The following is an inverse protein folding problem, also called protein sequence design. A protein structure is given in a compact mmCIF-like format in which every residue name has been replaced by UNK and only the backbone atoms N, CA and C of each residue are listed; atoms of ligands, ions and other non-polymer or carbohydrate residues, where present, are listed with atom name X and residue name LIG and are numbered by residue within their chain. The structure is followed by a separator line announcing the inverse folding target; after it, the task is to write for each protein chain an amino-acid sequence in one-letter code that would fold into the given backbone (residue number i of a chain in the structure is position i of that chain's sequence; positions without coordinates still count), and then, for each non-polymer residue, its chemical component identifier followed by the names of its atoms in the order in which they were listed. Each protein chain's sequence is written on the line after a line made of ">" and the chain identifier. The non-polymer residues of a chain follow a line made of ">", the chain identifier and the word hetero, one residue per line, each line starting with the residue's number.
data_IF_511356045665
#
_entry.id   IF_511356045665
#
_cell.length_a   1.000
_cell.length_b   1.000
_cell.length_c   1.000
_cell.angle_alpha   90.00
_cell.angle_beta   90.00
_cell.angle_gamma   90.00
#
_symmetry.space_group_name_H-M   'P 1'
#
loop_
_entity.id
_entity.type
_entity.pdbx_description
1 polymer ?
#
# COMPACT_ATOMS: atom_id res chain seq x y z
N UNK A 1 0.62 20.05 -67.35
CA UNK A 1 1.34 21.94 -68.35
C UNK A 1 1.05 23.07 -67.63
N UNK A 2 2.03 23.73 -67.39
CA UNK A 2 1.45 24.98 -66.82
C UNK A 2 0.91 25.41 -65.79
N UNK A 3 1.96 25.90 -64.30
CA UNK A 3 2.75 27.12 -63.75
C UNK A 3 1.62 27.99 -63.38
N UNK A 4 2.48 29.40 -62.29
CA UNK A 4 2.69 29.99 -61.94
C UNK A 4 1.25 30.98 -61.42
N UNK A 5 1.48 31.40 -59.99
CA UNK A 5 2.56 31.98 -58.83
C UNK A 5 2.71 33.66 -59.68
N UNK A 6 2.82 34.38 -58.09
CA UNK A 6 3.55 35.70 -58.48
C UNK A 6 2.24 36.39 -58.05
N UNK A 7 2.19 37.31 -57.13
CA UNK A 7 2.91 38.22 -55.85
C UNK A 7 2.40 39.09 -55.62
N UNK A 8 3.00 39.88 -54.26
CA UNK A 8 3.44 41.59 -53.69
C UNK A 8 2.01 41.74 -53.40
N UNK A 9 2.79 42.15 -51.77
CA UNK A 9 3.19 42.85 -51.11
C UNK A 9 3.38 44.24 -50.78
N UNK A 10 3.41 44.99 -49.73
CA UNK A 10 4.00 46.51 -48.83
C UNK A 10 3.10 47.47 -49.36
N UNK A 11 2.93 48.33 -48.23
CA UNK A 11 3.16 49.10 -47.01
C UNK A 11 3.13 50.72 -46.47
N UNK A 12 2.67 50.74 -45.17
CA UNK A 12 2.89 51.88 -44.49
C UNK A 12 1.60 52.84 -44.53
N UNK A 13 0.86 52.34 -42.99
CA UNK A 13 1.41 53.66 -42.20
C UNK A 13 0.90 55.15 -42.48
N UNK A 14 -0.28 55.65 -42.03
CA UNK A 14 -0.20 56.99 -41.00
C UNK A 14 -1.01 57.11 -39.99
N UNK A 15 -0.68 58.25 -39.20
CA UNK A 15 -1.75 58.40 -37.71
C UNK A 15 -2.83 59.17 -37.62
N UNK A 16 -3.36 58.14 -36.50
CA UNK A 16 -4.00 59.36 -35.72
C UNK A 16 -5.74 59.85 -35.64
N UNK A 17 -6.08 60.28 -34.46
CA UNK A 17 -7.02 60.96 -34.39
C UNK A 17 -8.29 60.52 -33.54
N UNK A 18 -8.94 60.30 -32.24
CA UNK A 18 -9.90 60.24 -31.33
C UNK A 18 -11.02 61.54 -31.50
N UNK A 19 -12.37 61.19 -31.54
CA UNK A 19 -12.83 60.16 -30.52
C UNK A 19 -14.80 59.97 -30.91
N UNK A 20 -15.36 59.02 -29.85
CA UNK A 20 -16.39 58.96 -29.79
C UNK A 20 -17.42 58.12 -30.47
N UNK A 21 -18.46 57.37 -29.75
CA UNK A 21 -19.14 56.28 -30.26
C UNK A 21 -19.52 55.09 -29.48
N UNK A 22 -20.30 55.35 -28.78
CA UNK A 22 -20.96 53.95 -27.92
C UNK A 22 -21.17 53.24 -29.31
N UNK A 23 -21.30 51.23 -28.75
CA UNK A 23 -22.01 50.28 -29.46
C UNK A 23 -21.71 49.23 -28.25
N UNK A 24 -22.82 48.38 -27.70
CA UNK A 24 -22.81 47.02 -27.45
C UNK A 24 -23.04 46.03 -28.44
N UNK A 25 -21.81 44.90 -27.99
CA UNK A 25 -22.50 43.48 -28.59
C UNK A 25 -21.38 42.68 -29.10
N UNK A 26 -20.02 41.91 -28.70
CA UNK A 26 -19.78 40.54 -29.65
C UNK A 26 -20.23 39.59 -28.07
N UNK A 27 -20.72 38.61 -28.91
CA UNK A 27 -21.01 37.58 -28.81
C UNK A 27 -19.98 36.81 -29.68
N UNK A 28 -18.92 36.11 -28.94
CA UNK A 28 -17.91 35.11 -29.75
C UNK A 28 -17.97 33.88 -29.49
N UNK A 29 -18.74 33.10 -30.65
CA UNK A 29 -18.80 31.52 -30.39
C UNK A 29 -17.54 31.40 -30.86
N UNK A 30 -16.93 30.25 -29.44
CA UNK A 30 -15.75 29.78 -29.29
C UNK A 30 -15.20 28.64 -30.79
N UNK A 31 -14.07 28.61 -30.90
CA UNK A 31 -13.82 27.73 -32.57
C UNK A 31 -13.60 25.95 -31.84
N UNK A 32 -14.36 25.56 -33.10
CA UNK A 32 -14.26 23.58 -33.01
C UNK A 32 -13.01 23.13 -32.78
N UNK A 33 -12.29 22.91 -32.21
CA UNK A 33 -11.03 22.12 -32.10
C UNK A 33 -11.14 20.93 -32.66
N UNK A 34 -10.58 20.28 -34.11
CA UNK A 34 -10.61 18.73 -34.63
C UNK A 34 -9.83 18.55 -34.22
N UNK A 35 -9.45 17.76 -33.01
CA UNK A 35 -8.25 16.99 -32.71
C UNK A 35 -8.19 15.68 -32.86
N UNK A 36 -6.79 15.30 -34.01
CA UNK A 36 -6.47 14.16 -34.08
C UNK A 36 -6.52 12.78 -33.17
N UNK A 37 -7.60 11.63 -32.77
CA UNK A 37 -6.99 11.08 -31.76
C UNK A 37 -5.85 10.22 -32.40
N UNK A 38 -4.48 10.45 -32.08
CA UNK A 38 -3.33 9.62 -31.93
C UNK A 38 -3.50 8.64 -30.71
N UNK A 39 -3.76 7.26 -31.28
CA UNK A 39 -3.98 6.23 -30.64
C UNK A 39 -2.45 5.81 -30.04
N UNK A 40 -2.16 6.59 -28.99
CA UNK A 40 -0.51 5.97 -28.22
C UNK A 40 -0.87 4.71 -27.29
N UNK A 41 -0.66 3.71 -28.55
CA UNK A 41 -0.30 2.21 -28.04
C UNK A 41 0.99 1.97 -27.58
N UNK A 42 0.79 1.68 -25.64
CA UNK A 42 0.95 1.78 -24.63
C UNK A 42 2.07 0.02 -24.92
N UNK A 43 2.69 -0.27 -25.68
CA UNK A 43 3.48 -1.96 -25.16
C UNK A 43 3.99 -1.82 -24.25
N UNK A 44 3.76 -1.98 -22.79
CA UNK A 44 4.23 -3.12 -21.74
C UNK A 44 4.98 -4.37 -22.18
N UNK A 45 6.35 -3.50 -22.02
CA UNK A 45 7.50 -4.33 -22.24
C UNK A 45 7.61 -4.89 -20.68
N UNK A 46 7.28 -5.97 -20.56
CA UNK A 46 7.96 -6.92 -19.06
C UNK A 46 9.25 -7.31 -18.97
N UNK A 47 10.20 -6.32 -18.50
CA UNK A 47 11.53 -7.08 -18.29
C UNK A 47 11.65 -8.26 -16.87
N UNK A 48 12.43 -8.87 -17.55
CA UNK A 48 12.38 -10.65 -16.43
C UNK A 48 13.97 -10.31 -16.28
N UNK A 49 14.30 -9.84 -15.22
CA UNK A 49 15.72 -10.04 -14.41
C UNK A 49 15.81 -11.42 -14.19
N UNK A 50 17.20 -12.52 -14.52
CA UNK A 50 18.00 -13.39 -14.31
C UNK A 50 17.40 -14.62 -15.65
N UNK A 51 16.83 -14.13 -16.79
CA UNK A 51 16.62 -14.80 -18.01
C UNK A 51 17.60 -14.59 -18.88
N UNK A 52 18.79 -13.94 -18.70
CA UNK A 52 19.97 -13.98 -19.28
C UNK A 52 20.11 -13.13 -20.74
N UNK A 53 18.46 -12.58 -20.57
CA UNK A 53 18.87 -11.54 -21.66
C UNK A 53 18.67 -10.42 -21.31
N UNK A 54 19.47 -9.26 -21.68
CA UNK A 54 19.79 -7.68 -21.01
C UNK A 54 18.61 -7.32 -21.75
N UNK A 55 17.66 -6.51 -21.49
CA UNK A 55 16.09 -5.90 -21.79
C UNK A 55 15.82 -4.53 -21.29
N UNK A 56 15.07 -3.22 -22.23
CA UNK A 56 15.15 -2.07 -21.49
C UNK A 56 14.46 -1.66 -20.40
N UNK A 57 15.21 -1.67 -19.76
CA UNK A 57 14.89 -0.95 -18.43
C UNK A 57 15.98 -1.56 -17.30
N UNK A 58 16.71 -2.72 -18.37
CA UNK A 58 17.76 -3.69 -17.12
C UNK A 58 19.14 -2.83 -17.34
N UNK A 59 20.37 -3.00 -16.19
CA UNK A 59 21.40 -2.70 -16.65
C UNK A 59 22.71 -3.56 -17.06
N UNK A 60 21.99 -5.20 -16.64
CA UNK A 60 22.70 -6.48 -17.06
C UNK A 60 21.67 -7.59 -16.70
N UNK A 61 21.72 -8.62 -17.20
CA UNK A 61 21.23 -9.93 -16.86
C UNK A 61 22.25 -10.72 -17.03
N UNK A 62 22.31 -11.92 -15.78
CA UNK A 62 23.64 -12.87 -16.10
C UNK A 62 22.97 -14.28 -16.08
N UNK A 63 21.24 -13.97 -15.70
CA UNK A 63 20.81 -15.14 -15.47
C UNK A 63 20.91 -15.89 -14.25
N UNK A 64 21.15 -17.07 -14.04
CA UNK A 64 21.39 -17.62 -12.98
C UNK A 64 22.68 -17.10 -11.77
N UNK A 65 23.53 -16.51 -12.41
CA UNK A 65 24.33 -16.14 -11.76
C UNK A 65 24.74 -14.36 -11.32
N UNK A 66 22.74 -14.22 -11.65
CA UNK A 66 22.66 -12.71 -10.85
C UNK A 66 22.54 -12.69 -9.52
N UNK A 67 23.44 -11.72 -8.58
CA UNK A 67 24.06 -12.20 -7.06
C UNK A 67 24.63 -12.83 -6.53
N UNK A 68 25.73 -13.30 -7.94
CA UNK A 68 27.31 -13.71 -7.58
C UNK A 68 28.36 -12.91 -7.40
N UNK A 69 29.05 -13.03 -6.55
CA UNK A 69 29.85 -12.21 -5.86
C UNK A 69 31.44 -12.20 -7.19
N UNK A 70 32.19 -11.25 -7.53
CA UNK A 70 32.97 -11.71 -8.13
C UNK A 70 34.67 -11.17 -7.87
N UNK A 71 35.79 -11.78 -8.06
CA UNK A 71 36.81 -11.36 -7.72
C UNK A 71 37.58 -10.46 -8.37
N UNK A 72 36.92 -10.07 -9.24
CA UNK A 72 37.69 -8.35 -10.43
C UNK A 72 36.29 -7.85 -10.78
N UNK A 73 36.70 -6.61 -11.12
CA UNK A 73 35.83 -5.55 -11.71
C UNK A 73 35.45 -5.80 -12.98
N UNK A 74 36.24 -6.29 -14.04
CA UNK A 74 35.99 -7.15 -14.85
C UNK A 74 34.76 -7.95 -14.74
N UNK A 75 34.87 -9.04 -14.08
CA UNK A 75 33.69 -10.23 -14.50
C UNK A 75 32.75 -10.24 -13.08
N UNK A 76 32.39 -8.58 -13.20
CA UNK A 76 31.49 -8.74 -12.30
C UNK A 76 29.75 -9.03 -12.51
N UNK A 77 29.28 -9.40 -11.56
CA UNK A 77 27.75 -9.97 -11.64
C UNK A 77 26.55 -8.83 -11.95
N UNK A 78 25.79 -9.43 -12.55
CA UNK A 78 24.71 -8.29 -12.09
C UNK A 78 23.63 -9.03 -10.99
N UNK A 79 23.43 -7.64 -10.05
CA UNK A 79 22.50 -8.30 -8.93
C UNK A 79 20.91 -8.72 -9.34
N UNK A 80 20.38 -9.22 -7.92
CA UNK A 80 18.98 -10.13 -8.28
C UNK A 80 18.35 -9.03 -9.05
N UNK A 81 17.97 -7.85 -9.05
CA UNK A 81 16.95 -6.63 -9.66
C UNK A 81 17.86 -6.46 -11.28
N UNK A 82 18.93 -6.67 -11.40
CA UNK A 82 19.24 -6.75 -12.80
C UNK A 82 19.30 -5.09 -13.07
N UNK A 83 19.05 -4.09 -12.39
CA UNK A 83 19.49 -2.79 -11.99
C UNK A 83 20.85 -1.97 -11.64
N UNK A 84 21.40 -2.89 -10.62
CA UNK A 84 22.84 -2.77 -10.16
C UNK A 84 23.74 -3.74 -9.94
N UNK A 85 25.08 -3.60 -10.11
CA UNK A 85 26.17 -4.86 -9.99
C UNK A 85 26.06 -5.45 -8.79
N UNK A 86 26.31 -6.83 -8.83
CA UNK A 86 26.32 -7.94 -7.45
C UNK A 86 27.57 -7.13 -6.72
N UNK A 87 28.07 -7.33 -5.35
CA UNK A 87 28.86 -7.80 -5.16
C UNK A 87 29.99 -7.76 -5.26
N UNK A 88 31.37 -7.34 -5.18
CA UNK A 88 32.84 -7.74 -6.39
C UNK A 88 33.88 -6.64 -5.93
N UNK A 89 35.05 -7.55 -6.11
CA UNK A 89 36.49 -7.23 -5.11
C UNK A 89 36.80 -6.09 -6.00
N UNK A 90 37.40 -4.97 -5.98
CA UNK A 90 38.09 -3.53 -6.37
C UNK A 90 36.74 -2.40 -6.98
N UNK A 91 35.64 -1.94 -5.78
CA UNK A 91 34.55 -1.35 -5.83
C UNK A 91 34.62 -0.30 -4.79
N UNK A 92 35.66 -0.34 -3.95
CA UNK A 92 36.15 0.30 -2.75
C UNK A 92 35.43 -0.13 -1.65
N UNK A 93 34.37 -1.19 -1.75
CA UNK A 93 33.66 -1.44 -0.47
C UNK A 93 34.22 -2.81 0.38
N UNK A 94 34.16 -2.89 1.27
CA UNK A 94 34.86 -3.71 1.95
C UNK A 94 33.73 -4.57 2.25
N UNK A 95 33.67 -5.95 1.30
CA UNK A 95 32.35 -7.05 1.58
C UNK A 95 32.84 -8.48 2.41
N UNK A 96 32.82 -8.33 3.56
CA UNK A 96 33.59 -9.76 4.39
C UNK A 96 32.67 -10.78 4.71
N UNK A 97 31.52 -10.57 4.18
CA UNK A 97 30.32 -12.10 4.04
C UNK A 97 31.20 -12.81 2.79
N UNK A 98 31.73 -12.28 1.87
CA UNK A 98 32.23 -12.52 0.55
C UNK A 98 33.30 -13.15 0.65
N UNK A 99 34.24 -13.07 1.74
CA UNK A 99 35.60 -13.34 2.27
C UNK A 99 36.64 -12.18 2.06
N UNK A 100 36.12 -10.95 1.45
CA UNK A 100 36.79 -9.80 1.48
C UNK A 100 37.58 -9.19 2.94
N UNK A 101 38.65 -9.09 2.90
CA UNK A 101 39.40 -8.71 3.90
C UNK A 101 40.34 -7.13 3.90
N UNK A 102 40.19 -6.81 2.47
CA UNK A 102 40.47 -5.05 1.47
C UNK A 102 39.73 -4.79 0.61
N UNK A 103 39.65 -3.84 0.37
CA UNK A 103 39.05 -3.04 -0.90
C UNK A 103 39.70 -2.07 -1.07
N UNK A 104 40.57 -1.46 -2.01
CA UNK A 104 41.31 -0.32 -2.81
C UNK A 104 40.69 0.13 -3.50
N UNK A 105 39.83 -0.42 -3.93
CA UNK A 105 39.15 -0.57 -5.43
C UNK A 105 40.45 -0.77 -6.64
N UNK A 106 40.28 0.11 -7.40
CA UNK A 106 41.50 0.71 -8.35
C UNK A 106 42.49 -0.01 -8.28
N UNK A 107 42.96 0.81 -6.89
CA UNK A 107 44.30 0.51 -6.32
C UNK A 107 44.68 -0.84 -5.95
N UNK A 108 43.52 -2.01 -6.06
CA UNK A 108 44.06 -3.22 -5.51
C UNK A 108 45.05 -4.00 -6.89
N UNK A 109 45.96 -4.83 -5.93
CA UNK A 109 47.16 -5.19 -6.98
C UNK A 109 48.38 -4.54 -7.17
N UNK A 110 48.41 -2.64 -6.90
CA UNK A 110 49.44 -1.97 -7.25
C UNK A 110 50.36 -2.13 -6.60
N UNK A 111 51.39 -1.84 -7.18
CA UNK A 111 52.96 -1.82 -6.08
C UNK A 111 53.14 -1.00 -5.18
N UNK A 112 52.14 0.20 -5.21
CA UNK A 112 51.86 0.50 -3.76
C UNK A 112 50.28 0.87 -2.85
N UNK A 113 49.66 -0.05 -3.40
CA UNK A 113 48.15 -0.41 -2.73
C UNK A 113 48.60 -1.63 -1.76
N UNK A 114 48.04 -1.84 -0.72
CA UNK A 114 48.37 -2.89 0.51
C UNK A 114 47.02 -4.04 0.48
N UNK A 115 46.02 -3.87 -0.54
CA UNK A 115 45.19 -4.79 -0.56
C UNK A 115 45.43 -5.86 -2.12
N UNK A 116 45.37 -7.38 -2.02
CA UNK A 116 45.86 -8.24 -3.34
C UNK A 116 44.65 -7.60 -4.39
N UNK A 117 45.10 -8.39 -5.45
CA UNK A 117 43.84 -7.83 -6.36
C UNK A 117 42.91 -8.44 -6.70
N UNK A 118 42.87 -9.70 -5.36
CA UNK A 118 41.39 -10.60 -5.22
C UNK A 118 40.57 -9.94 -4.11
N UNK A 119 41.41 -8.91 -2.81
CA UNK A 119 40.54 -8.78 -1.74
C UNK A 119 40.34 -9.66 -0.51
N UNK A 120 41.58 -10.57 -0.59
CA UNK A 120 41.62 -11.79 0.42
C UNK A 120 42.91 -11.84 1.22
N UNK A 121 43.77 -10.46 0.73
CA UNK A 121 45.03 -10.64 1.66
C UNK A 121 45.12 -9.62 1.95
N UNK A 122 46.13 -8.68 2.74
CA UNK A 122 46.71 -7.63 2.48
C UNK A 122 48.50 -7.81 1.68
N UNK A 123 48.68 -7.42 0.87
CA UNK A 123 49.47 -7.46 -0.04
C UNK A 123 50.81 -7.09 0.29
N UNK A 124 52.09 -8.12 1.07
CA UNK A 124 53.07 -7.74 1.80
C UNK A 124 54.19 -7.77 0.71
N UNK A 125 54.29 -6.65 -0.44
CA UNK A 125 55.60 -6.36 -0.81
C UNK A 125 56.17 -5.24 -0.17
N UNK A 126 57.71 -5.75 0.25
CA UNK A 126 58.46 -4.74 0.81
C UNK A 126 58.76 -3.54 -0.05
N UNK A 127 58.41 -2.44 0.03
CA UNK A 127 58.70 -1.19 -1.00
C UNK A 127 60.16 -0.90 0.16
N UNK A 128 61.50 -0.55 0.12
CA UNK A 128 62.41 0.15 1.17
C UNK A 128 61.89 1.98 1.02
N UNK A 129 62.18 2.36 2.15
CA UNK A 129 62.52 3.61 2.19
C UNK A 129 62.10 4.89 1.18
N UNK A 130 61.37 5.72 2.39
CA UNK A 130 61.55 6.21 3.36
C UNK A 130 60.77 7.68 3.87
N UNK A 131 60.75 7.92 5.08
CA UNK A 131 60.24 9.32 5.80
C UNK A 131 59.48 9.08 6.82
N UNK A 132 59.51 9.49 8.15
CA UNK A 132 58.76 10.15 8.91
C UNK A 132 58.86 11.66 8.61
N UNK A 133 57.95 12.45 8.44
CA UNK A 133 57.32 13.15 9.42
C UNK A 133 56.29 13.36 9.51
N UNK A 134 55.28 13.08 10.75
CA UNK A 134 53.73 13.73 10.31
C UNK A 134 52.84 12.54 11.30
N UNK A 135 52.66 13.67 12.70
CA UNK A 135 51.16 12.95 13.29
C UNK A 135 49.90 13.49 12.53
N UNK A 136 49.85 12.42 11.61
CA UNK A 136 48.67 12.55 10.49
C UNK A 136 47.48 11.59 11.67
N UNK A 137 46.44 12.41 12.11
CA UNK A 137 45.97 11.92 13.16
C UNK A 137 45.34 10.77 12.70
N UNK A 138 44.74 9.91 13.79
CA UNK A 138 43.24 9.19 13.88
C UNK A 138 42.20 10.26 12.94
N UNK A 139 42.39 9.36 12.08
CA UNK A 139 40.72 9.36 11.48
C UNK A 139 40.30 8.62 11.91
N UNK A 140 38.98 8.83 13.15
CA UNK A 140 38.19 7.34 13.52
C UNK A 140 37.97 6.84 12.16
N UNK A 141 37.96 5.34 12.23
CA UNK A 141 36.95 5.16 10.89
C UNK A 141 35.01 5.86 11.10
N UNK A 142 35.54 6.05 9.70
CA UNK A 142 33.68 6.56 9.24
C UNK A 142 33.21 5.82 10.45
N UNK A 143 32.19 6.16 10.99
CA UNK A 143 31.10 5.68 11.83
C UNK A 143 29.86 6.01 10.79
N UNK A 144 30.05 5.22 9.69
CA UNK A 144 28.80 5.33 8.81
C UNK A 144 27.67 4.45 9.41
N UNK A 145 27.19 4.89 10.06
CA UNK A 145 25.96 4.13 10.98
C UNK A 145 25.07 3.14 10.15
N UNK A 146 25.47 1.51 10.26
CA UNK A 146 24.45 0.77 9.51
C UNK A 146 22.91 1.14 9.23
N UNK A 147 22.06 1.71 7.92
CA UNK A 147 21.42 1.55 8.17
C UNK A 147 20.38 1.31 9.34
N UNK A 148 19.35 2.05 9.54
CA UNK A 148 18.36 1.70 10.94
C UNK A 148 17.36 0.27 9.92
N UNK A 149 17.35 -0.91 11.05
CA UNK A 149 16.51 -1.77 10.16
C UNK A 149 15.22 -1.03 10.94
N UNK A 150 14.33 -1.04 9.80
CA UNK A 150 13.23 0.07 9.58
C UNK A 150 12.02 -0.58 8.93
N UNK A 151 10.97 -0.56 9.66
CA UNK A 151 9.78 -0.96 8.98
C UNK A 151 9.01 0.15 8.19
N UNK A 152 8.34 0.11 7.27
CA UNK A 152 7.26 0.99 6.61
C UNK A 152 6.10 0.44 6.08
N UNK A 153 4.99 1.15 6.89
CA UNK A 153 3.75 0.76 6.05
C UNK A 153 3.02 1.71 5.44
N UNK A 154 2.33 1.39 4.13
CA UNK A 154 1.62 1.86 3.13
C UNK A 154 0.86 1.92 2.82
N UNK A 155 -0.65 2.67 2.41
CA UNK A 155 -1.68 1.94 2.06
C UNK A 155 -2.70 3.25 2.58
N UNK A 156 -4.10 2.81 1.92
CA UNK A 156 -5.64 2.90 1.54
C UNK A 156 -5.92 2.34 2.73
N UNK A 157 -6.58 4.09 3.97
CA UNK A 157 -7.68 3.73 4.32
C UNK A 157 -8.81 4.79 3.98
N UNK A 158 -9.65 4.95 5.16
CA UNK A 158 -10.34 6.25 5.19
C UNK A 158 -9.71 7.64 5.09
N UNK A 159 -10.37 8.63 4.63
CA UNK A 159 -10.26 10.01 4.89
C UNK A 159 -9.92 10.20 6.46
N UNK A 160 -8.54 10.90 6.84
CA UNK A 160 -9.41 11.20 8.72
C UNK A 160 -8.97 10.17 9.79
N UNK A 161 -9.41 8.67 9.10
CA UNK A 161 -9.38 7.43 10.11
C UNK A 161 -7.93 7.02 10.37
N UNK A 162 -8.47 6.83 11.68
CA UNK A 162 -6.77 5.89 13.00
C UNK A 162 -6.60 4.87 11.99
N UNK A 163 -5.32 4.57 11.76
CA UNK A 163 -5.13 3.33 11.54
C UNK A 163 -4.17 2.66 12.72
N UNK A 164 -4.47 1.56 13.24
CA UNK A 164 -4.00 1.04 14.37
C UNK A 164 -2.57 -0.12 13.47
N UNK A 165 -1.68 -0.04 14.45
CA UNK A 165 -0.43 -1.16 14.08
C UNK A 165 -0.62 -2.10 14.76
N UNK A 166 -0.44 -3.36 14.84
CA UNK A 166 0.23 -4.37 15.49
C UNK A 166 0.80 -5.12 14.62
N UNK A 167 2.10 -5.71 16.14
CA UNK A 167 3.56 -6.40 15.67
C UNK A 167 3.17 -7.45 16.64
N UNK A 168 3.26 -8.75 15.94
CA UNK A 168 2.70 -10.23 16.92
C UNK A 168 1.80 -10.09 17.81
N UNK A 169 0.02 -9.45 17.06
CA UNK A 169 -0.64 -9.31 17.68
C UNK A 169 -0.76 -7.77 19.19
N UNK A 170 0.50 -7.26 19.19
CA UNK A 170 0.03 -6.46 20.35
C UNK A 170 0.72 -4.69 19.71
N UNK A 171 0.02 -3.77 19.79
CA UNK A 171 -0.32 -2.92 19.22
C UNK A 171 1.27 -1.83 19.53
N UNK A 172 2.33 -1.80 18.25
CA UNK A 172 3.11 -1.43 18.00
C UNK A 172 2.57 0.34 17.43
N UNK A 173 1.99 1.16 17.36
CA UNK A 173 1.61 2.16 16.86
C UNK A 173 0.27 2.59 16.15
N UNK A 174 -0.02 3.32 15.56
CA UNK A 174 -1.16 4.13 15.19
C UNK A 174 -0.33 5.19 13.27
N UNK A 175 -1.10 5.54 12.88
CA UNK A 175 -0.88 6.38 12.03
C UNK A 175 -2.69 7.01 11.47
N UNK A 176 -2.48 8.28 11.01
CA UNK A 176 -3.31 8.71 10.89
C UNK A 176 -3.78 9.19 8.80
N UNK A 177 -4.74 8.73 8.37
CA UNK A 177 -4.96 8.61 6.67
C UNK A 177 -5.22 9.87 6.40
N UNK A 178 -4.57 10.54 5.51
CA UNK A 178 -4.96 11.82 4.60
C UNK A 178 -5.98 12.02 4.27
N UNK A 179 -6.37 13.16 3.39
CA UNK A 179 -7.73 13.30 3.24
C UNK A 179 -8.16 12.71 1.32
N UNK A 180 -7.02 12.09 1.12
CA UNK A 180 -7.17 10.95 0.15
C UNK A 180 -6.96 9.24 0.48
N UNK A 181 -7.18 9.24 1.81
CA UNK A 181 -7.47 7.88 2.51
C UNK A 181 -5.83 7.32 2.39
N UNK A 182 -4.75 8.02 1.80
CA UNK A 182 -3.26 7.33 2.38
C UNK A 182 -2.86 7.69 3.74
N UNK A 183 -2.36 6.37 3.99
CA UNK A 183 -1.48 6.45 5.59
C UNK A 183 0.11 5.97 5.11
N UNK A 184 1.24 6.69 5.84
CA UNK A 184 1.77 5.93 6.19
C UNK A 184 2.36 5.41 7.95
N UNK A 185 2.76 4.53 7.96
CA UNK A 185 3.49 4.14 9.18
C UNK A 185 4.99 3.66 8.96
N UNK A 186 5.87 3.96 10.18
CA UNK A 186 7.49 3.97 10.03
C UNK A 186 7.79 3.00 11.77
N UNK A 187 8.46 2.62 12.09
CA UNK A 187 8.90 1.92 12.77
C UNK A 187 10.34 1.67 13.01
N UNK A 188 11.35 1.63 13.84
CA UNK A 188 13.11 1.50 14.32
C UNK A 188 12.84 0.70 15.08
N UNK A 189 11.77 0.26 16.22
CA UNK A 189 11.39 -0.68 17.22
C UNK A 189 11.02 -1.69 16.71
N UNK A 190 11.61 -2.51 15.86
CA UNK A 190 11.25 -4.00 14.84
C UNK A 190 12.45 -4.79 15.05
N UNK A 191 12.35 -6.17 15.38
CA UNK A 191 13.62 -7.05 14.99
C UNK A 191 13.98 -7.79 14.40
N UNK A 192 14.82 -8.08 13.59
CA UNK A 192 14.83 -8.48 11.94
C UNK A 192 14.71 -10.46 12.42
N UNK A 193 14.22 -10.80 11.43
CA UNK A 193 13.72 -12.00 11.42
C UNK A 193 11.71 -12.49 10.91
N UNK A 194 11.46 -12.96 10.79
CA UNK A 194 10.03 -13.22 10.69
C UNK A 194 9.10 -13.09 11.71
N UNK A 195 7.82 -11.80 11.14
CA UNK A 195 7.22 -10.89 12.23
C UNK A 195 5.90 -10.94 11.44
N UNK A 196 4.18 -10.95 12.37
CA UNK A 196 3.07 -10.62 11.49
C UNK A 196 2.87 -9.50 11.91
N UNK A 197 2.32 -8.60 11.11
CA UNK A 197 2.35 -7.44 11.11
C UNK A 197 0.67 -7.36 11.03
N UNK A 198 -0.48 -6.65 12.06
CA UNK A 198 -1.34 -6.50 11.46
C UNK A 198 -1.92 -5.00 11.83
N UNK A 199 -3.38 -4.60 10.60
CA UNK A 199 -3.40 -3.71 10.67
C UNK A 199 -5.13 -3.78 10.14
N UNK A 200 -5.54 -2.38 11.14
CA UNK A 200 -7.00 -1.92 11.00
C UNK A 200 -7.37 -0.73 11.36
N UNK A 201 -8.69 0.07 10.95
CA UNK A 201 -8.88 1.12 10.90
C UNK A 201 -10.07 1.94 11.59
N UNK A 202 -10.12 2.61 12.38
CA UNK A 202 -11.70 3.31 12.77
C UNK A 202 -12.10 4.45 12.24
N UNK A 203 -13.52 4.68 11.54
CA UNK A 203 -13.52 5.67 11.22
C UNK A 203 -14.06 6.80 12.04
N UNK A 204 -14.57 7.94 11.26
CA UNK A 204 -15.30 8.90 11.93
C UNK A 204 -16.46 8.31 12.94
N UNK A 205 -17.16 7.43 12.90
CA UNK A 205 -18.34 7.25 12.89
C UNK A 205 -18.12 6.00 14.27
N UNK A 206 -16.56 5.42 14.76
CA UNK A 206 -16.34 4.88 15.26
C UNK A 206 -17.13 3.19 15.51
N UNK A 207 -16.38 3.01 13.63
CA UNK A 207 -16.38 1.89 13.49
C UNK A 207 -15.50 1.27 12.84
N UNK A 208 -15.14 -0.22 13.77
CA UNK A 208 -13.87 -0.80 13.40
C UNK A 208 -13.68 -1.66 11.51
N UNK A 209 -12.42 -1.95 10.78
CA UNK A 209 -12.71 -2.15 10.02
C UNK A 209 -12.09 -3.50 10.53
N UNK A 210 -12.29 -4.70 9.34
CA UNK A 210 -11.80 -6.13 9.47
C UNK A 210 -9.98 -6.04 9.88
N UNK A 211 -9.31 -6.62 10.62
CA UNK A 211 -8.11 -6.84 10.77
C UNK A 211 -7.28 -7.78 9.38
N UNK A 212 -6.80 -6.73 8.68
CA UNK A 212 -5.39 -7.31 7.84
C UNK A 212 -4.17 -7.85 8.51
N UNK A 213 -3.72 -8.98 8.55
CA UNK A 213 -2.63 -9.61 8.40
C UNK A 213 -1.62 -10.16 7.69
N UNK A 214 -0.39 -9.76 7.53
CA UNK A 214 0.66 -9.54 6.99
C UNK A 214 2.26 -10.43 7.79
N UNK A 215 2.62 -11.76 7.16
CA UNK A 215 3.73 -12.13 7.84
C UNK A 215 4.74 -11.79 6.40
N UNK A 216 5.80 -11.21 7.18
CA UNK A 216 6.90 -10.81 6.22
C UNK A 216 8.34 -11.12 7.27
N UNK A 217 9.34 -11.71 6.72
CA UNK A 217 10.58 -11.70 6.97
C UNK A 217 11.40 -9.82 7.26
N UNK A 218 11.62 -9.55 8.13
CA UNK A 218 12.35 -8.27 8.29
C UNK A 218 13.64 -8.50 8.38
N UNK A 219 14.35 -7.68 7.56
CA UNK A 219 15.86 -7.56 6.85
C UNK A 219 16.77 -6.87 8.09
N UNK A 220 18.00 -7.43 9.01
CA UNK A 220 18.61 -6.22 9.80
C UNK A 220 19.64 -5.21 8.46
N UNK A 221 19.64 -4.39 9.06
CA UNK A 221 20.08 -3.10 8.63
C UNK A 221 19.06 -2.54 7.28
N UNK A 222 18.11 -3.22 7.06
CA UNK A 222 17.31 -2.27 5.84
C UNK A 222 16.24 -1.81 6.51
N UNK A 223 15.40 -1.33 4.97
CA UNK A 223 14.23 -0.79 5.13
C UNK A 223 13.26 -1.86 5.07
N UNK A 224 12.09 -2.37 5.25
CA UNK A 224 11.05 -3.48 4.79
C UNK A 224 10.09 -2.38 4.70
N UNK A 225 9.42 -2.12 3.54
CA UNK A 225 8.38 -1.64 2.47
C UNK A 225 7.10 -2.55 2.75
N UNK A 226 6.15 -2.43 3.05
CA UNK A 226 4.71 -3.15 3.26
C UNK A 226 3.91 -1.82 2.12
N UNK A 227 4.11 -2.01 1.32
CA UNK A 227 3.05 -1.36 -0.01
C UNK A 227 1.74 -1.94 0.09
N UNK A 228 0.54 -1.12 -0.59
CA UNK A 228 -0.76 -2.02 -0.97
C UNK A 228 -1.33 -2.08 0.30
N UNK A 229 -1.32 -1.74 1.38
CA UNK A 229 -1.65 -1.78 3.16
C UNK A 229 -3.15 -0.91 2.93
N UNK A 230 -4.08 -1.62 1.92
CA UNK A 230 -5.52 -1.58 1.67
C UNK A 230 -6.59 -1.99 2.83
N UNK A 231 -7.14 -0.80 3.50
CA UNK A 231 -7.96 -1.60 4.44
C UNK A 231 -9.24 -1.99 4.45
N UNK A 232 -9.78 -2.96 4.37
CA UNK A 232 -11.53 -3.45 4.39
C UNK A 232 -12.09 -2.28 4.82
N UNK A 233 -13.32 -1.94 3.84
CA UNK A 233 -14.71 -0.86 4.24
C UNK A 233 -15.47 -1.65 5.40
N UNK A 234 -15.59 -0.43 6.55
CA UNK A 234 -16.71 -0.66 7.41
C UNK A 234 -17.77 -1.07 7.27
N UNK A 235 -18.86 -1.59 7.80
CA UNK A 235 -20.30 -1.98 7.17
C UNK A 235 -20.94 -2.18 8.61
N UNK A 236 -21.83 -1.18 8.36
CA UNK A 236 -23.62 -1.26 9.47
C UNK A 236 -24.67 -0.97 8.59
N UNK A 237 -25.72 -1.19 9.20
CA UNK A 237 -26.96 -1.47 8.27
C UNK A 237 -27.83 -0.46 10.21
N UNK A 238 -29.05 -0.12 9.71
CA UNK A 238 -29.83 0.90 10.12
C UNK A 238 -30.95 -0.07 10.75
N UNK A 239 -30.69 -1.70 10.87
CA UNK A 239 -31.48 -2.44 11.43
C UNK A 239 -30.94 -4.19 11.23
N UNK A 240 -31.42 -5.48 12.53
CA UNK A 240 -30.66 -6.12 12.55
C UNK A 240 -31.60 -7.37 12.13
N UNK A 241 -33.03 -6.53 11.89
CA UNK A 241 -34.02 -7.75 11.15
C UNK A 241 -35.14 -6.96 10.16
N UNK A 242 -35.25 -7.40 9.25
CA UNK A 242 -35.96 -6.73 7.90
C UNK A 242 -37.46 -7.65 7.56
N UNK A 243 -38.47 -7.32 7.24
CA UNK A 243 -39.15 -8.23 6.82
C UNK A 243 -38.84 -8.26 5.03
N UNK A 244 -39.20 -9.38 4.90
CA UNK A 244 -39.05 -9.86 3.10
C UNK A 244 -39.51 -8.25 2.25
N UNK A 245 -38.48 -7.82 0.98
CA UNK A 245 -38.88 -7.03 0.21
C UNK A 245 -38.35 -5.93 0.98
N UNK A 246 -38.52 -5.44 2.72
CA UNK A 246 -38.04 -4.48 3.26
C UNK A 246 -36.85 -4.15 2.61
N UNK A 247 -36.53 -2.78 1.97
CA UNK A 247 -35.23 -2.11 2.30
C UNK A 247 -34.18 -2.17 3.36
N UNK A 248 -32.95 -2.63 3.26
CA UNK A 248 -31.88 -2.27 4.15
C UNK A 248 -30.92 -1.41 3.82
N UNK A 249 -30.97 -0.51 4.57
CA UNK A 249 -29.84 0.85 4.70
C UNK A 249 -28.50 0.62 5.25
N UNK A 250 -27.63 -0.03 4.96
CA UNK A 250 -26.28 -0.02 4.93
C UNK A 250 -25.43 1.27 4.22
N UNK A 251 -24.31 1.27 5.35
CA UNK A 251 -23.33 2.50 5.48
C UNK A 251 -21.77 2.08 6.14
N UNK A 252 -21.25 3.10 6.10
CA UNK A 252 -20.08 2.79 6.46
C UNK A 252 -18.72 4.00 5.39
N UNK A 253 -17.54 3.29 5.71
CA UNK A 253 -16.29 4.39 5.24
C UNK A 253 -15.28 3.14 4.48
N UNK A 254 -14.86 3.61 3.58
CA UNK A 254 -13.96 2.90 2.43
C UNK A 254 -12.73 3.73 2.12
N UNK A 255 -12.24 3.61 1.38
CA UNK A 255 -10.81 4.63 0.45
C UNK A 255 -12.00 5.41 -0.39
N UNK A 256 -11.32 6.58 -0.76
CA UNK A 256 -12.45 8.07 -1.45
C UNK A 256 -12.03 7.05 -2.87
N UNK A 257 -13.69 7.88 -3.04
CA UNK A 257 -14.18 7.40 -4.59
C UNK A 257 -13.59 6.15 -4.48
N UNK A 258 -13.90 4.99 -4.29
CA UNK A 258 -13.99 3.41 -4.54
C UNK A 258 -14.87 3.15 -5.10
N UNK A 259 -15.14 2.14 -5.54
CA UNK A 259 -16.28 1.06 -5.73
C UNK A 259 -16.47 0.41 -4.48
N UNK A 260 -17.66 0.45 -3.74
CA UNK A 260 -17.25 -0.40 -2.93
C UNK A 260 -18.40 -1.71 -3.26
N UNK A 261 -18.87 -2.97 -3.12
CA UNK A 261 -19.43 -3.40 -3.59
C UNK A 261 -19.90 -4.97 -2.06
N UNK A 262 -21.15 -5.44 -2.13
CA UNK A 262 -21.78 -5.78 -0.76
C UNK A 262 -22.26 -7.42 -1.41
N UNK A 263 -21.62 -8.11 -0.66
CA UNK A 263 -22.07 -9.76 -0.53
C UNK A 263 -22.48 -10.33 0.90
N UNK A 264 -23.46 -11.26 0.38
CA UNK A 264 -24.28 -12.10 0.86
C UNK A 264 -23.85 -13.10 0.95
N UNK A 265 -23.80 -14.12 2.06
CA UNK A 265 -23.46 -15.26 2.71
C UNK A 265 -22.05 -15.75 2.14
N UNK A 266 -21.28 -15.11 2.00
CA UNK A 266 -20.33 -15.57 1.20
C UNK A 266 -20.19 -16.00 -0.33
N UNK A 267 -21.28 -15.37 -0.71
CA UNK A 267 -21.26 -15.71 -2.31
C UNK A 267 -19.89 -14.79 -3.19
N UNK A 268 -19.45 -14.99 -3.99
CA UNK A 268 -18.59 -14.22 -4.72
C UNK A 268 -18.75 -13.26 -5.81
N UNK A 269 -20.06 -13.32 -6.24
CA UNK A 269 -21.02 -12.14 -6.48
C UNK A 269 -21.93 -11.32 -5.31
N UNK A 270 -21.17 -9.88 -6.37
CA UNK A 270 -21.72 -8.79 -5.53
C UNK A 270 -23.62 -8.62 -5.29
N UNK A 271 -23.93 -8.56 -4.61
CA UNK A 271 -26.23 -8.41 -4.54
C UNK A 271 -25.94 -6.87 -4.51
N UNK A 272 -24.86 -5.81 -4.24
CA UNK A 272 -25.39 -4.69 -4.52
C UNK A 272 -23.92 -3.94 -4.79
N UNK A 273 -23.64 -2.58 -5.47
CA UNK A 273 -22.40 -2.20 -5.37
C UNK A 273 -22.75 -0.36 -5.40
N UNK A 274 -22.29 0.38 -5.11
CA UNK A 274 -22.25 2.07 -4.79
C UNK A 274 -20.61 2.73 -4.81
N UNK A 275 -20.41 3.66 -5.20
CA UNK A 275 -19.14 4.41 -4.91
C UNK A 275 -19.21 4.97 -3.50
N UNK A 276 -18.12 5.18 -3.16
CA UNK A 276 -17.72 6.04 -1.73
C UNK A 276 -17.43 7.19 -2.29
N UNK A 277 -17.90 8.21 -1.24
CA UNK A 277 -17.76 9.82 -1.62
C UNK A 277 -16.13 10.34 -1.63
N UNK A 278 -15.68 11.22 -1.84
CA UNK A 278 -14.08 11.94 -1.22
C UNK A 278 -14.05 12.01 0.33
N UNK A 279 -14.73 12.09 0.75
CA UNK A 279 -14.94 11.75 2.09
C UNK A 279 -15.05 10.16 2.59
N UNK A 280 -15.01 9.23 2.09
CA UNK A 280 -14.91 7.75 2.19
C UNK A 280 -15.97 7.52 2.31
N UNK A 281 -16.99 8.33 2.83
CA UNK A 281 -18.64 7.46 3.52
C UNK A 281 -19.39 6.92 2.01
N UNK A 282 -19.77 5.57 2.27
CA UNK A 282 -20.92 5.43 1.23
C UNK A 282 -22.32 4.69 1.99
N UNK A 283 -23.10 5.09 1.34
CA UNK A 283 -24.47 4.61 1.75
C UNK A 283 -24.94 3.48 0.52
N UNK A 284 -25.73 2.86 0.86
CA UNK A 284 -26.26 1.62 -0.14
C UNK A 284 -27.58 1.37 0.59
N UNK A 285 -28.48 1.14 -0.43
CA UNK A 285 -29.84 0.20 -0.23
C UNK A 285 -30.20 -1.14 -0.55
N UNK A 286 -29.92 -2.20 -0.26
CA UNK A 286 -30.11 -3.21 0.07
C UNK A 286 -31.37 -3.39 0.13
N UNK A 287 -31.92 -4.17 -1.59
CA UNK A 287 -33.39 -4.62 -1.44
C UNK A 287 -33.05 -6.12 -0.85
N UNK A 288 -34.36 -6.66 0.06
CA UNK A 288 -34.31 -8.62 0.06
C UNK A 288 -35.23 -8.81 -0.47
N UNK A 289 -35.69 -8.53 -1.49
CA UNK A 289 -36.78 -9.43 -2.05
C UNK A 289 -36.04 -10.80 -2.45
N UNK A 290 -34.88 -10.86 -3.05
CA UNK A 290 -34.00 -11.85 -3.73
C UNK A 290 -32.95 -12.49 -2.66
N UNK A 291 -33.66 -12.50 -1.34
CA UNK A 291 -32.55 -12.82 0.00
C UNK A 291 -33.73 -13.97 0.33
N UNK A 292 -33.56 -15.06 1.12
CA UNK A 292 -34.53 -15.74 1.78
C UNK A 292 -34.66 -15.70 2.97
N UNK A 293 -35.81 -16.31 3.58
CA UNK A 293 -36.15 -15.84 4.67
C UNK A 293 -35.12 -16.87 5.44
N UNK A 294 -34.60 -15.48 6.56
CA UNK A 294 -33.51 -16.53 7.95
C UNK A 294 -32.64 -16.01 8.13
N UNK A 295 -31.22 -16.38 8.60
CA UNK A 295 -30.56 -15.70 9.42
C UNK A 295 -29.34 -15.55 7.67
N UNK A 296 -28.94 -14.30 8.02
CA UNK A 296 -27.86 -13.95 6.91
C UNK A 296 -27.00 -13.41 7.04
N UNK A 297 -25.50 -12.99 6.72
CA UNK A 297 -24.75 -11.76 6.62
C UNK A 297 -24.32 -11.38 5.50
N UNK A 298 -23.84 -10.10 5.67
CA UNK A 298 -23.09 -9.04 4.55
C UNK A 298 -21.83 -8.96 4.96
N UNK A 299 -20.83 -8.95 4.07
CA UNK A 299 -19.64 -8.07 3.99
C UNK A 299 -19.61 -7.48 2.50
N UNK A 300 -18.46 -6.48 2.96
CA UNK A 300 -18.05 -5.17 2.00
C UNK A 300 -16.88 -5.83 1.40
N UNK A 301 -16.65 -5.34 -0.28
CA UNK A 301 -15.02 -5.17 -0.27
C UNK A 301 -14.88 -3.71 -1.14
N UNK A 302 -14.24 -2.70 -0.98
CA UNK A 302 -13.53 -1.81 -1.84
C UNK A 302 -12.44 -2.49 -3.11
N UNK A 303 -12.86 -1.43 -4.10
CA UNK A 303 -12.21 -1.22 -5.40
C UNK A 303 -11.77 0.08 -5.90
N UNK A 304 -9.94 0.72 -5.45
CA UNK A 304 -9.62 1.40 -5.54
C UNK A 304 -8.99 1.50 -6.86
N UNK A 305 -8.72 2.72 -7.82
CA UNK A 305 -7.85 2.79 -9.12
C UNK A 305 -6.63 3.66 -8.51
N UNK A 306 -5.25 2.85 -8.56
CA UNK A 306 -4.26 3.76 -8.51
C UNK A 306 -3.35 3.67 -9.46
N UNK A 307 -3.35 4.52 -9.84
CA UNK A 307 -1.66 4.59 -10.81
C UNK A 307 -2.04 3.40 -12.14
N UNK A 308 -3.57 3.68 -12.73
CA UNK A 308 -4.21 2.91 -13.35
C UNK A 308 -4.75 1.04 -12.94
N UNK A 309 -4.04 0.58 -12.19
CA UNK A 309 -3.89 -0.46 -11.55
C UNK A 309 -5.00 -0.39 -10.12
N UNK A 310 -5.81 -1.73 -10.16
CA UNK A 310 -6.98 -1.61 -9.34
C UNK A 310 -6.69 -2.71 -8.24
N UNK A 311 -7.17 -2.45 -7.16
CA UNK A 311 -5.95 -2.31 -5.74
C UNK A 311 -7.81 -2.94 -5.45
N UNK A 312 -8.02 -4.05 -4.94
CA UNK A 312 -8.96 -4.85 -4.05
C UNK A 312 -8.86 -5.09 -2.67
N UNK A 313 -9.31 -4.28 -1.74
CA UNK A 313 -9.20 -4.47 -0.45
C UNK A 313 -9.67 -5.88 0.17
N UNK A 314 -9.07 -6.40 1.18
CA UNK A 314 -10.20 -7.67 2.03
C UNK A 314 -11.02 -7.19 2.42
N UNK A 315 -12.60 -8.42 2.61
CA UNK A 315 -13.60 -8.26 3.03
C UNK A 315 -13.68 -7.30 4.43
N UNK A 316 -14.20 -6.72 4.85
CA UNK A 316 -15.05 -5.80 5.82
C UNK A 316 -15.28 -7.16 6.98
N UNK A 317 -15.28 -6.95 7.97
CA UNK A 317 -16.44 -7.51 9.27
C UNK A 317 -17.71 -8.28 8.21
N UNK A 318 -17.95 -9.23 9.25
CA UNK A 318 -19.49 -9.83 8.83
C UNK A 318 -20.88 -8.96 9.57
N UNK A 319 -21.79 -8.53 8.88
CA UNK A 319 -23.07 -7.80 9.65
C UNK A 319 -23.54 -9.36 9.50
N UNK A 320 -24.62 -9.11 10.49
CA UNK A 320 -25.40 -10.24 11.07
C UNK A 320 -26.73 -9.51 10.89
N UNK A 321 -27.98 -10.02 9.83
CA UNK A 321 -29.28 -9.43 10.05
C UNK A 321 -29.71 -11.04 9.61
N UNK A 322 -31.35 -10.40 9.88
CA UNK A 322 -32.63 -11.71 9.97
C UNK A 322 -33.45 -11.04 8.52
N UNK A 323 -33.91 -11.98 7.52
CA UNK A 323 -35.25 -11.41 7.08
C UNK A 323 -35.84 -12.79 6.84
N UNK A 324 -37.23 -11.60 7.04
CA UNK A 324 -38.26 -12.35 7.39
C UNK A 324 -38.94 -12.26 8.99
N UNK A 325 -40.03 -13.24 9.00
CA UNK A 325 -40.28 -13.07 10.71
C UNK A 325 -39.70 -14.01 11.54
N UNK A 326 -38.98 -14.95 11.46
CA UNK A 326 -37.77 -15.76 11.64
C UNK A 326 -36.87 -15.34 13.19
N UNK A 327 -37.09 -16.07 14.30
CA UNK A 327 -36.15 -15.82 15.32
C UNK A 327 -34.81 -16.34 14.60
N UNK A 328 -33.74 -15.62 14.84
CA UNK A 328 -32.40 -16.04 14.45
C UNK A 328 -31.83 -17.04 15.27
N UNK A 329 -31.32 -18.03 14.68
CA UNK A 329 -30.78 -19.57 15.25
C UNK A 329 -29.93 -19.19 15.57
N UNK A 330 -29.35 -18.02 15.86
CA UNK A 330 -28.18 -17.70 16.88
C UNK A 330 -27.87 -17.13 17.68
N UNK A 331 -27.31 -17.47 18.78
CA UNK A 331 -27.51 -16.18 19.85
C UNK A 331 -26.93 -15.12 19.84
N UNK A 332 -27.30 -14.07 19.89
CA UNK A 332 -26.63 -12.73 19.98
C UNK A 332 -25.66 -12.85 20.30
N UNK A 333 -25.11 -13.33 21.06
CA UNK A 333 -23.46 -13.31 21.63
C UNK A 333 -22.33 -14.04 21.06
N UNK A 334 -23.44 -15.26 20.33
CA UNK A 334 -21.83 -15.68 19.04
C UNK A 334 -21.84 -14.91 18.19
N UNK A 335 -20.98 -13.92 18.13
CA UNK A 335 -20.03 -13.08 17.49
C UNK A 335 -19.34 -13.56 16.09
N UNK A 336 -19.20 -14.96 15.97
CA UNK A 336 -17.91 -15.83 14.99
C UNK A 336 -18.95 -16.67 13.93
N UNK A 337 -20.81 -16.87 14.67
CA UNK A 337 -21.33 -17.60 14.00
C UNK A 337 -20.89 -19.39 14.13
N UNK A 338 -20.49 -19.40 15.21
CA UNK A 338 -19.86 -21.18 15.00
C UNK A 338 -21.05 -22.40 15.88
N UNK A 339 -21.96 -21.52 16.52
CA UNK A 339 -23.04 -22.03 17.22
C UNK A 339 -22.81 -22.17 18.71
N UNK A 340 -21.02 -21.72 19.56
CA UNK A 340 -20.94 -21.70 20.27
C UNK A 340 -20.84 -20.00 20.64
N UNK A 341 -21.06 -19.50 22.24
CA UNK A 341 -20.94 -18.36 22.67
C UNK A 341 -19.70 -18.51 23.85
N UNK A 342 -17.96 -18.73 23.94
CA UNK A 342 -17.05 -19.25 24.51
C UNK A 342 -15.70 -17.84 24.35
N UNK A 343 -14.92 -18.47 24.86
CA UNK A 343 -13.77 -17.60 24.27
C UNK A 343 -13.39 -16.90 23.09
N UNK A 344 -13.76 -17.27 22.26
CA UNK A 344 -13.53 -16.78 21.15
C UNK A 344 -14.58 -15.57 20.48
N UNK A 345 -15.85 -15.79 21.23
CA UNK A 345 -16.76 -14.86 20.89
C UNK A 345 -16.21 -13.43 22.12
N UNK A 346 -15.66 -14.15 23.02
CA UNK A 346 -15.37 -12.77 24.23
C UNK A 346 -13.80 -11.92 23.48
N UNK A 347 -12.85 -13.15 22.82
CA UNK A 347 -11.81 -12.02 22.46
C UNK A 347 -12.38 -11.32 21.15
N UNK A 348 -13.43 -11.96 21.01
CA UNK A 348 -14.10 -10.65 19.90
C UNK A 348 -14.62 -9.84 19.91
N UNK A 349 -15.48 -9.77 21.20
CA UNK A 349 -16.07 -8.64 22.23
C UNK A 349 -15.10 -7.87 22.57
N UNK A 350 -13.98 -7.87 23.12
CA UNK A 350 -13.07 -7.23 23.97
C UNK A 350 -11.97 -6.26 22.15
N UNK A 351 -11.64 -6.92 21.44
CA UNK A 351 -11.76 -6.25 19.91
C UNK A 351 -12.54 -5.19 19.58
N UNK A 352 -13.77 -4.84 19.92
CA UNK A 352 -14.76 -3.89 19.84
C UNK A 352 -14.62 -3.05 20.97
N UNK A 353 -14.40 -3.76 21.48
CA UNK A 353 -14.55 -2.98 23.38
C UNK A 353 -14.50 -1.21 22.81
N UNK A 354 -15.70 -0.53 23.43
CA UNK A 354 -16.38 0.69 23.23
C UNK A 354 -16.13 1.57 21.65
N UNK A 355 -16.18 0.54 20.79
CA UNK A 355 -16.65 0.77 19.12
C UNK A 355 -18.31 0.91 19.46
N UNK A 356 -18.75 1.12 18.26
CA UNK A 356 -20.13 1.69 17.93
C UNK A 356 -20.42 0.66 17.29
N UNK A 357 -19.83 -0.49 16.62
CA UNK A 357 -19.95 -1.39 15.56
C UNK A 357 -21.01 -2.34 15.60
N UNK A 358 -21.44 -3.20 14.38
CA UNK A 358 -22.67 -4.05 14.61
C UNK A 358 -21.96 -5.60 15.03
N UNK A 359 -20.32 -5.23 15.39
CA UNK A 359 -19.69 -6.58 15.89
C UNK A 359 -19.73 -6.37 17.63
N UNK A 360 -20.40 -6.98 18.31
CA UNK A 360 -20.15 -7.23 19.54
C UNK A 360 -21.31 -6.32 20.46
N UNK A 361 -21.83 -5.47 19.22
CA UNK A 361 -22.42 -4.97 20.12
C UNK A 361 -23.93 -5.72 19.90
N UNK A 362 -24.42 -6.30 21.30
CA UNK A 362 -25.35 -7.52 21.03
C UNK A 362 -27.06 -7.51 21.77
N UNK A 363 -26.59 -6.07 22.38
CA UNK A 363 -27.81 -5.53 22.58
C UNK A 363 -28.33 -4.37 21.66
N UNK A 364 -27.77 -4.20 20.72
CA UNK A 364 -28.49 -3.46 19.81
C UNK A 364 -28.67 -1.62 20.03
N UNK A 365 -27.74 -1.21 21.23
CA UNK A 365 -27.90 0.31 21.74
C UNK A 365 -26.35 0.67 21.10
N UNK A 366 -25.69 0.52 20.37
CA UNK A 366 -24.86 1.02 19.38
C UNK A 366 -23.28 0.98 19.92
N UNK A 367 -23.35 0.86 21.33
CA UNK A 367 -21.97 0.41 22.02
C UNK A 367 -21.62 -0.67 22.46
N UNK A 368 -20.68 -0.91 22.16
CA UNK A 368 -20.09 -1.95 22.82
C UNK A 368 -19.26 -1.99 24.26
N UNK A 369 -20.13 -2.54 25.11
CA UNK A 369 -19.65 -2.23 26.67
C UNK A 369 -20.55 -3.46 27.67
N UNK A 370 -19.61 -3.01 28.66
CA UNK A 370 -20.47 -4.08 29.95
C UNK A 370 -21.62 -4.78 29.84
N UNK A 371 -22.57 -3.79 29.31
CA UNK A 371 -23.90 -4.51 29.05
C UNK A 371 -24.31 -5.55 27.57
N UNK A 372 -23.26 -5.79 26.98
CA UNK A 372 -23.15 -6.92 25.79
C UNK A 372 -22.32 -7.83 26.76
N UNK A 373 -21.57 -7.41 27.25
CA UNK A 373 -20.68 -8.46 28.04
C UNK A 373 -21.33 -9.28 29.01
N UNK A 374 -22.46 -8.33 29.34
CA UNK A 374 -23.17 -9.23 30.65
C UNK A 374 -24.40 -10.13 30.05
N UNK A 375 -24.79 -9.78 28.57
CA UNK A 375 -25.45 -10.93 27.68
C UNK A 375 -24.89 -11.67 27.23
N UNK A 376 -23.48 -11.23 26.68
CA UNK A 376 -22.47 -12.61 26.56
C UNK A 376 -22.57 -14.12 27.68
N UNK A 377 -22.14 -13.27 28.77
CA UNK A 377 -21.80 -14.62 29.98
C UNK A 377 -23.23 -15.01 30.26
N UNK A 378 -24.73 -14.15 30.00
CA UNK A 378 -26.04 -15.02 29.98
C UNK A 378 -25.91 -16.54 28.63
N UNK A 379 -25.25 -16.13 28.10
CA UNK A 379 -25.63 -16.50 26.65
C UNK A 379 -24.39 -17.77 26.48
N UNK A 380 -23.77 -17.92 27.42
CA UNK A 380 -22.14 -18.89 27.56
C UNK A 380 -22.70 -20.06 27.40
N UNK A 381 -21.83 -20.67 26.31
CA UNK A 381 -22.14 -22.24 26.18
C UNK A 381 -20.69 -23.11 26.22
N UNK A 382 -19.03 -22.87 26.60
CA UNK A 382 -18.37 -23.45 27.03
C UNK A 382 -17.40 -23.22 26.15
#
# INVERSE_FOLDING_TARGET
>A
MKNLSLSALFCGILLGILPTGLAFGQTENPPRMVGESTVVTTTLTVSICGDAIVQEGELCDDGLLNGTYSSTTAGRYCGYGCHSWAPYCGDSILNPAFGEVCDEGAANGTTNGRCSADCRTFDNTPSTGGGYPGSGGYSPGSSSALPETRLVIQGVAYPGAIVTILKDGSIAGTATAGIDGSFAYSTNQITPGVTTVGYWAQDQSGLKSAITNTTLTIVANAITTISGAHLPPTITATKRTVKKGEDLNLSGSAAPAAMVSVYVDGKTEPVASVKSAGSGVWNLILSTNDIADGDHYLRAASLSTSTGNQIKSPLSQQFPFVVGNGKSKFLSADLNRDNKVNLADFSMLLFYWGSRGPTGDINEDSKVNLADFSIMLSQWTG
#
